data_IF_581600415727
#
_entry.id   IF_581600415727
#
_cell.length_a   1.000
_cell.length_b   1.000
_cell.length_c   1.000
_cell.angle_alpha   90.00
_cell.angle_beta   90.00
_cell.angle_gamma   90.00
#
_symmetry.space_group_name_H-M   'P 1'
#
loop_
_entity.id
_entity.type
_entity.pdbx_description
1 polymer ?
#
# COMPACT_ATOMS: atom_id res chain seq x y z
N UNK A 1 4.55 28.64 -2.86
CA UNK A 1 3.91 28.58 -4.07
C UNK A 1 2.98 29.46 -4.01
N UNK A 2 1.98 29.92 -5.38
CA UNK A 2 1.52 30.87 -5.16
C UNK A 2 -0.36 30.49 -5.39
N UNK A 3 -1.23 30.77 -4.12
CA UNK A 3 -2.23 30.35 -4.06
C UNK A 3 -3.19 29.90 -5.30
N UNK A 4 -3.04 31.29 -6.34
CA UNK A 4 -3.74 31.65 -7.37
C UNK A 4 -3.52 30.50 -8.53
N UNK A 5 -2.72 29.88 -8.10
CA UNK A 5 -2.34 28.84 -9.66
C UNK A 5 -2.50 27.83 -9.31
N UNK A 6 -2.88 27.15 -10.27
CA UNK A 6 -3.01 25.48 -10.07
C UNK A 6 -2.05 24.59 -10.40
N UNK A 7 -1.02 24.07 -9.83
CA UNK A 7 -0.44 23.28 -9.99
C UNK A 7 -0.37 22.02 -8.94
N UNK A 8 0.53 20.99 -9.31
CA UNK A 8 1.07 19.90 -8.50
C UNK A 8 1.43 20.08 -6.94
N UNK A 9 1.00 19.92 -6.49
CA UNK A 9 1.04 20.64 -4.76
C UNK A 9 2.07 19.81 -4.01
N UNK A 10 2.06 18.65 -4.16
CA UNK A 10 3.01 17.44 -3.53
C UNK A 10 3.25 16.49 -4.49
N UNK A 11 4.35 16.35 -4.81
CA UNK A 11 5.23 15.59 -6.59
C UNK A 11 5.26 13.93 -5.57
N UNK A 12 4.60 13.61 -4.42
CA UNK A 12 4.74 12.21 -3.64
C UNK A 12 3.69 11.41 -4.06
N UNK A 13 3.51 10.17 -4.37
CA UNK A 13 2.68 8.99 -4.79
C UNK A 13 1.78 8.54 -3.51
N UNK A 14 0.52 8.05 -3.73
CA UNK A 14 0.01 7.24 -2.81
C UNK A 14 -0.62 6.14 -3.14
N UNK A 15 0.19 5.13 -2.74
CA UNK A 15 0.09 3.90 -2.84
C UNK A 15 -1.47 3.25 -3.23
N UNK A 16 -2.13 4.15 -2.38
CA UNK A 16 -3.75 3.11 -2.90
C UNK A 16 -4.48 3.54 -3.65
N UNK A 17 -4.28 5.01 -4.29
CA UNK A 17 -4.57 5.57 -5.41
C UNK A 17 -4.17 5.00 -6.50
N UNK A 18 -2.25 4.77 -6.44
CA UNK A 18 -1.63 3.81 -7.31
C UNK A 18 -2.02 2.55 -7.73
N UNK A 19 -2.77 1.64 -6.68
CA UNK A 19 -3.07 0.17 -6.97
C UNK A 19 -4.54 0.85 -7.64
N UNK A 20 -5.22 1.54 -7.05
CA UNK A 20 -6.35 1.66 -7.68
C UNK A 20 -6.78 1.93 -9.02
N UNK A 21 -5.74 2.99 -9.76
CA UNK A 21 -5.67 3.35 -11.18
C UNK A 21 -5.19 2.10 -11.27
N UNK A 22 -4.30 1.22 -11.19
CA UNK A 22 -3.85 0.10 -12.26
C UNK A 22 -4.64 -0.80 -12.16
N UNK A 23 -5.31 -1.21 -10.85
CA UNK A 23 -6.66 -2.21 -11.08
C UNK A 23 -7.87 -1.55 -11.95
N UNK A 24 -8.09 -0.52 -12.11
CA UNK A 24 -9.16 -0.16 -13.14
C UNK A 24 -9.06 -0.18 -14.40
N UNK A 25 -7.02 0.31 -14.83
CA UNK A 25 -6.72 0.28 -15.82
C UNK A 25 -6.86 -1.56 -16.45
N UNK A 26 -6.48 -2.24 -15.71
CA UNK A 26 -6.73 -3.65 -15.86
C UNK A 26 -7.90 -4.48 -15.97
N UNK A 27 -8.94 -4.44 -15.47
CA UNK A 27 -9.72 -4.69 -15.39
C UNK A 27 -10.65 -3.86 -17.08
N UNK A 28 -10.40 -2.38 -16.96
CA UNK A 28 -11.40 -1.50 -18.18
C UNK A 28 -10.46 -2.83 -19.72
N UNK A 29 -9.24 -3.08 -19.40
CA UNK A 29 -8.86 -3.84 -20.73
C UNK A 29 -9.21 -5.27 -20.41
N UNK A 30 -9.24 -5.95 -19.59
CA UNK A 30 -10.06 -6.86 -19.59
C UNK A 30 -11.67 -7.16 -19.92
N UNK A 31 -12.49 -6.02 -19.52
CA UNK A 31 -13.77 -6.05 -19.41
C UNK A 31 -13.98 -5.32 -21.10
N UNK A 32 -13.43 -4.17 -21.35
CA UNK A 32 -13.46 -3.68 -22.63
C UNK A 32 -12.71 -3.77 -23.77
N UNK A 33 -11.97 -5.02 -23.63
CA UNK A 33 -11.24 -6.09 -24.82
C UNK A 33 -10.14 -5.19 -25.11
N UNK A 34 -9.53 -4.08 -24.67
CA UNK A 34 -8.75 -2.99 -25.24
C UNK A 34 -7.68 -2.31 -24.57
N UNK A 35 -6.37 -3.75 -25.34
CA UNK A 35 -4.84 -3.90 -25.11
C UNK A 35 -4.15 -2.53 -23.98
N UNK A 36 -4.52 -1.60 -24.69
CA UNK A 36 -3.71 -0.06 -24.18
C UNK A 36 -4.04 -0.36 -22.77
N UNK A 37 -5.28 -0.41 -22.07
CA UNK A 37 -5.52 -0.25 -20.74
C UNK A 37 -4.66 -1.77 -20.08
N UNK A 38 -4.45 -2.55 -20.74
CA UNK A 38 -3.81 -3.79 -19.90
C UNK A 38 -2.60 -3.69 -19.74
N UNK A 39 -1.87 -2.88 -20.82
CA UNK A 39 -0.62 -2.58 -20.96
C UNK A 39 -0.01 -1.64 -19.81
N UNK A 40 -0.74 -0.15 -19.97
CA UNK A 40 -0.46 1.23 -18.98
C UNK A 40 -0.86 0.14 -17.47
N UNK A 41 -1.81 -0.59 -17.64
CA UNK A 41 -1.87 -1.08 -15.86
C UNK A 41 -0.63 -1.64 -15.44
N UNK A 42 0.11 -2.53 -16.14
CA UNK A 42 0.35 -3.90 -16.06
C UNK A 42 2.02 -3.00 -16.01
N UNK A 43 2.42 -1.67 -16.55
CA UNK A 43 3.50 -1.05 -16.79
C UNK A 43 3.53 -0.12 -15.37
N UNK A 44 2.06 0.24 -14.56
CA UNK A 44 2.16 1.07 -13.94
C UNK A 44 2.23 0.35 -12.36
N UNK A 45 2.27 -1.17 -12.63
CA UNK A 45 1.88 -2.02 -11.51
C UNK A 45 3.54 -2.42 -11.20
N UNK A 46 4.24 -2.70 -12.52
CA UNK A 46 5.72 -3.02 -11.89
C UNK A 46 6.26 -1.86 -11.40
N UNK A 47 6.16 -0.27 -11.62
CA UNK A 47 5.77 0.94 -11.25
C UNK A 47 5.77 0.85 -10.02
N UNK A 48 4.99 0.37 -9.33
CA UNK A 48 4.43 0.20 -7.69
C UNK A 48 5.21 -0.74 -6.94
N UNK A 49 5.25 -1.83 -7.99
CA UNK A 49 6.67 -2.76 -7.20
C UNK A 49 8.01 -2.32 -7.04
N UNK A 50 8.03 -0.97 -7.77
CA UNK A 50 10.02 -1.53 -7.76
C UNK A 50 9.87 0.26 -6.92
N UNK A 51 8.73 1.26 -7.13
CA UNK A 51 9.08 2.19 -6.03
C UNK A 51 8.91 2.64 -5.12
N UNK A 52 7.39 1.61 -4.93
CA UNK A 52 6.58 1.93 -3.32
C UNK A 52 6.78 0.21 -2.56
N UNK A 53 7.31 -0.64 -2.44
CA UNK A 53 7.44 -1.70 -2.42
C UNK A 53 9.14 -1.93 -1.80
N UNK A 54 8.52 -2.32 -0.13
CA UNK A 54 10.24 -2.81 0.47
C UNK A 54 9.91 -3.90 0.60
N UNK A 55 11.39 -4.41 0.92
CA UNK A 55 11.44 -5.98 1.63
C UNK A 55 11.58 -5.33 3.18
N UNK A 56 10.70 -5.52 4.16
CA UNK A 56 10.37 -5.69 6.02
C UNK A 56 11.20 -6.61 6.30
N UNK A 57 12.21 -5.93 6.93
CA UNK A 57 12.71 -7.51 7.99
C UNK A 57 12.02 -8.13 9.11
N UNK A 58 11.65 -9.35 8.70
CA UNK A 58 10.47 -9.92 9.88
C UNK A 58 9.03 -9.87 8.80
N UNK A 59 8.79 -9.24 8.19
CA UNK A 59 7.81 -9.33 7.54
C UNK A 59 7.71 -9.75 6.01
N UNK A 60 8.75 -9.74 5.22
CA UNK A 60 8.71 -10.08 3.99
C UNK A 60 8.40 -8.06 3.22
N UNK A 61 7.76 -8.54 1.82
CA UNK A 61 7.34 -7.66 0.98
C UNK A 61 6.01 -6.46 1.81
N UNK A 62 6.63 -5.57 1.92
CA UNK A 62 5.26 -5.05 1.88
C UNK A 62 5.37 -3.10 1.05
N UNK A 63 3.98 -3.04 0.75
CA UNK A 63 3.45 -1.85 -0.12
C UNK A 63 3.27 -0.74 1.08
N UNK A 64 4.62 0.21 0.80
CA UNK A 64 4.54 1.36 1.43
C UNK A 64 3.52 2.38 1.02
N UNK A 65 2.83 3.33 1.95
CA UNK A 65 1.63 4.29 1.39
C UNK A 65 2.00 4.98 0.39
N UNK A 66 3.13 5.31 -0.06
CA UNK A 66 4.07 6.20 -1.47
C UNK A 66 5.39 5.88 -1.64
N UNK A 67 6.39 6.43 -2.07
CA UNK A 67 7.53 6.21 -2.58
C UNK A 67 8.93 6.51 -1.78
N UNK A 68 8.63 7.88 -1.07
CA UNK A 68 8.47 8.76 -0.18
C UNK A 68 8.25 8.83 1.25
N UNK A 69 9.06 8.98 2.22
CA UNK A 69 8.80 8.91 3.97
C UNK A 69 8.38 7.83 4.62
N UNK A 70 7.99 6.48 4.19
CA UNK A 70 7.69 5.37 4.65
C UNK A 70 8.59 4.45 5.37
N UNK A 71 9.51 4.72 4.94
CA UNK A 71 10.86 3.83 5.12
C UNK A 71 11.70 4.46 5.75
N UNK A 72 12.23 4.23 7.48
CA UNK A 72 12.76 4.33 8.23
C UNK A 72 14.45 3.49 7.98
N UNK A 73 15.34 3.76 7.30
CA UNK A 73 15.92 2.89 7.14
C UNK A 73 17.16 2.59 8.21
N UNK A 74 16.94 3.72 8.98
CA UNK A 74 18.04 3.74 10.46
C UNK A 74 17.62 2.66 11.21
N UNK A 75 16.15 2.82 11.25
CA UNK A 75 15.40 1.34 12.30
C UNK A 75 14.72 0.46 11.70
N UNK A 76 15.07 -0.09 10.51
CA UNK A 76 14.41 -0.83 9.88
C UNK A 76 12.89 -0.76 10.00
N UNK A 77 12.45 0.15 10.24
CA UNK A 77 10.69 0.38 10.37
C UNK A 77 10.26 1.01 9.10
N UNK A 78 9.06 0.00 9.01
CA UNK A 78 8.06 0.57 7.75
C UNK A 78 6.63 1.36 8.87
N UNK A 79 6.48 2.71 7.90
CA UNK A 79 4.71 3.19 8.75
C UNK A 79 4.23 2.80 7.52
N UNK A 80 2.89 1.59 7.51
CA UNK A 80 1.83 1.41 6.83
C UNK A 80 0.87 1.25 7.04
N UNK A 81 -0.25 1.83 6.18
CA UNK A 81 -1.92 1.39 6.65
C UNK A 81 -2.40 0.20 6.23
N UNK A 82 -3.45 -0.19 7.00
CA UNK A 82 -3.93 -1.20 6.89
C UNK A 82 -4.98 -1.38 5.56
N UNK A 83 -4.52 -1.18 4.36
CA UNK A 83 -5.29 -1.12 3.21
C UNK A 83 -5.07 -2.11 2.30
N UNK A 84 -6.38 -2.76 2.36
CA UNK A 84 -6.26 -3.85 0.99
C UNK A 84 -7.45 -4.13 1.36
N UNK A 85 -8.47 -3.74 0.18
CA UNK A 85 -9.42 -4.55 -0.82
C UNK A 85 -9.69 -5.65 -1.09
N UNK A 86 -10.80 -6.02 -0.57
CA UNK A 86 -10.44 -7.69 -0.95
C UNK A 86 -10.70 -8.07 -2.90
N UNK A 87 -10.75 -6.54 -3.30
CA UNK A 87 -10.41 -6.68 -4.86
C UNK A 87 -9.16 -7.97 -4.71
N UNK A 88 -8.11 -6.37 -4.70
CA UNK A 88 -6.82 -6.85 -4.99
C UNK A 88 -6.04 -8.29 -4.62
N UNK A 89 -6.45 -8.82 -3.15
CA UNK A 89 -6.15 -9.87 -3.11
C UNK A 89 -6.10 -10.85 -4.03
N UNK A 90 -7.10 -11.03 -5.25
CA UNK A 90 -7.47 -11.70 -6.17
C UNK A 90 -6.79 -11.72 -7.34
N UNK A 91 -6.63 -10.64 -7.55
CA UNK A 91 -5.98 -9.78 -8.99
C UNK A 91 -4.54 -10.09 -8.66
N UNK A 92 -4.41 -9.29 -8.08
CA UNK A 92 -2.45 -8.18 -7.93
C UNK A 92 -1.50 -10.19 -8.23
N UNK A 93 -2.29 -11.33 -7.23
CA UNK A 93 -1.30 -12.92 -7.44
C UNK A 93 -0.97 -13.01 -8.84
N UNK A 94 -1.55 -12.47 -9.46
CA UNK A 94 -1.65 -13.13 -11.21
C UNK A 94 -0.08 -12.53 -11.67
N UNK A 95 0.20 -11.60 -11.01
CA UNK A 95 1.34 -10.67 -11.85
C UNK A 95 2.68 -11.40 -11.18
N UNK A 96 2.22 -12.18 -10.19
CA UNK A 96 3.43 -12.78 -9.65
C UNK A 96 4.28 -12.06 -8.41
N UNK A 97 5.79 -12.55 -8.37
CA UNK A 97 6.62 -11.20 -7.35
C UNK A 97 6.34 -10.07 -7.29
N UNK A 98 6.48 -8.99 -6.39
CA UNK A 98 6.24 -8.93 -5.02
C UNK A 98 4.74 -9.37 -4.74
N UNK A 99 3.76 -9.52 -5.53
CA UNK A 99 2.66 -9.71 -5.11
C UNK A 99 1.90 -10.51 -4.46
N UNK A 100 2.35 -11.55 -4.89
CA UNK A 100 1.80 -13.23 -3.84
C UNK A 100 2.33 -13.39 -2.43
N UNK A 101 3.47 -12.83 -2.45
CA UNK A 101 3.91 -12.59 -1.14
C UNK A 101 3.39 -11.17 -0.02
N UNK A 102 2.63 -10.10 -1.34
CA UNK A 102 2.19 -8.78 -0.65
C UNK A 102 0.76 -8.98 -0.09
N UNK A 103 0.07 -9.98 -0.83
CA UNK A 103 -1.11 -10.91 -0.10
C UNK A 103 -1.13 -11.51 1.14
N UNK A 104 0.18 -11.96 1.34
CA UNK A 104 0.32 -12.54 2.98
C UNK A 104 0.42 -11.61 3.60
N UNK A 105 1.81 -11.04 3.85
CA UNK A 105 2.34 -10.08 4.80
C UNK A 105 1.03 -8.51 4.85
N UNK A 106 -0.11 -8.88 3.98
CA UNK A 106 -1.11 -7.23 4.25
C UNK A 106 -1.90 -8.51 5.00
N UNK A 107 -2.50 -9.54 4.65
CA UNK A 107 -2.96 -10.41 5.56
C UNK A 107 -2.84 -10.30 7.07
N UNK A 108 -1.04 -10.44 7.36
CA UNK A 108 -0.75 -10.72 8.53
C UNK A 108 -0.68 -9.05 9.48
N UNK A 109 -0.77 -8.10 8.05
CA UNK A 109 -1.06 -6.29 8.81
C UNK A 109 -2.55 -6.24 9.15
N UNK A 110 -3.56 -6.85 8.76
CA UNK A 110 -4.89 -6.76 8.99
C UNK A 110 -4.86 -7.46 10.02
N UNK A 111 -4.47 -8.93 10.42
CA UNK A 111 -5.02 -9.56 11.67
C UNK A 111 -4.03 -9.29 12.90
N UNK A 112 -2.88 -8.82 12.81
CA UNK A 112 -1.87 -8.88 13.64
C UNK A 112 -2.14 -7.35 14.53
N UNK A 113 -2.42 -6.46 13.83
CA UNK A 113 -2.55 -5.03 14.13
C UNK A 113 -3.69 -4.37 14.57
N UNK A 114 -4.99 -5.45 14.59
CA UNK A 114 -6.31 -4.59 15.44
C UNK A 114 -6.90 -5.97 16.64
N UNK A 115 -5.69 -6.11 17.70
CA UNK A 115 -5.78 -6.64 18.94
C UNK A 115 -7.13 -6.64 19.43
N UNK A 116 -7.94 -5.28 19.70
CA UNK A 116 -9.66 -5.58 20.21
C UNK A 116 -10.59 -5.61 18.66
N UNK A 117 -10.07 -6.16 17.24
CA UNK A 117 -11.14 -5.57 16.46
C UNK A 117 -11.09 -4.38 15.67
N UNK A 118 -10.35 -3.69 15.93
CA UNK A 118 -10.15 -2.08 15.48
C UNK A 118 -8.93 -1.99 14.52
N UNK A 119 -9.32 -1.92 13.32
CA UNK A 119 -7.98 -1.73 12.52
C UNK A 119 -7.49 0.08 12.43
N UNK A 120 -6.32 0.12 12.67
CA UNK A 120 -5.33 1.12 13.04
C UNK A 120 -5.39 2.28 11.51
N UNK A 121 -5.87 3.44 11.66
CA UNK A 121 -5.22 4.52 10.23
C UNK A 121 -3.91 4.02 10.23
N UNK A 122 -3.16 4.28 10.66
CA UNK A 122 -1.74 4.40 10.70
C UNK A 122 -0.91 3.41 11.90
N UNK A 123 -0.19 2.08 11.48
CA UNK A 123 0.41 1.43 12.07
C UNK A 123 1.48 1.27 11.98
N UNK A 124 3.05 1.45 12.55
CA UNK A 124 4.48 1.32 12.58
C UNK A 124 4.79 -0.47 12.98
N UNK A 125 5.69 -0.68 12.39
CA UNK A 125 6.32 -1.94 12.33
C UNK A 125 7.77 -1.83 12.59
N UNK A 126 8.83 -2.16 13.63
CA UNK A 126 10.10 -2.12 14.13
C UNK A 126 11.02 -3.59 13.90
N UNK A 127 11.97 -3.22 13.00
CA UNK A 127 12.42 -4.64 13.17
C UNK A 127 13.06 -4.95 14.49
N UNK A 128 12.92 -6.40 14.73
CA UNK A 128 13.36 -7.51 16.25
C UNK A 128 12.34 -6.91 17.51
N UNK A 129 11.34 -5.77 17.08
CA UNK A 129 10.04 -5.66 17.90
C UNK A 129 8.37 -5.79 17.27
N UNK A 130 8.59 -5.90 16.02
CA UNK A 130 7.10 -6.39 15.54
C UNK A 130 6.46 -5.05 15.23
N UNK A 131 4.85 -5.21 15.47
CA UNK A 131 4.12 -4.01 15.15
C UNK A 131 3.75 -2.77 16.72
N UNK A 132 4.05 -2.03 16.81
CA UNK A 132 4.35 -1.43 17.30
C UNK A 132 2.35 -0.70 17.77
N UNK A 133 2.26 -1.20 18.62
CA UNK A 133 0.67 -0.87 19.34
C UNK A 133 0.64 -0.26 20.62
N UNK A 134 1.36 0.37 21.12
CA UNK A 134 1.47 0.92 22.41
C UNK A 134 0.51 2.12 21.39
N UNK A 135 -0.65 2.48 22.54
CA UNK A 135 -1.75 3.99 22.53
C UNK A 135 -0.51 5.36 21.78
N UNK A 136 -1.10 5.83 20.37
CA UNK A 136 -0.36 6.86 20.14
C UNK A 136 -1.51 7.56 18.99
N UNK A 137 -1.29 8.82 18.94
CA UNK A 137 -1.82 9.52 18.11
C UNK A 137 -2.83 9.16 17.02
N UNK A 138 -1.57 8.18 16.10
CA UNK A 138 -2.34 7.62 14.60
C UNK A 138 -2.75 6.11 14.58
N UNK A 139 -2.59 5.42 16.12
CA UNK A 139 -3.36 4.49 16.26
C UNK A 139 -4.41 4.23 16.74
N UNK A 140 -5.23 4.93 15.68
CA UNK A 140 -6.67 5.09 16.26
C UNK A 140 -7.46 4.43 14.88
N UNK A 141 -8.80 4.48 14.90
CA UNK A 141 -9.60 3.89 13.81
C UNK A 141 -10.54 4.77 13.39
N UNK A 142 -10.27 5.55 12.47
CA UNK A 142 -11.18 6.84 11.61
C UNK A 142 -11.38 6.45 10.55
N UNK A 143 -11.19 7.61 9.54
CA UNK A 143 -11.27 7.92 8.75
C UNK A 143 -10.85 7.20 7.50
N UNK A 144 -9.39 6.34 8.02
CA UNK A 144 -9.33 5.51 6.61
C UNK A 144 -9.00 4.00 6.95
N UNK A 145 -8.82 4.01 8.33
CA UNK A 145 -9.31 2.66 8.53
C UNK A 145 -11.10 2.41 8.39
N UNK A 146 -12.07 2.49 8.25
CA UNK A 146 -13.22 2.54 7.76
C UNK A 146 -13.33 2.12 6.57
N UNK A 147 -12.81 1.78 6.03
CA UNK A 147 -12.50 1.35 4.36
C UNK A 147 -12.25 -0.33 3.87
#
# INVERSE_FOLDING_TARGET
KDPSTWEVLDANSASDGDIWMAWSLLEAGRLWKTSRYTDTGAALLKRIAREEVATVPGLGSMLLPGERGFLRKRRAGALTRAIYPRSWRNILPAFGAPWTTLRETNMRLLMETAPKGFSPDWVRYEKDKGWQLKPEKTLVSSYDAIR
#
